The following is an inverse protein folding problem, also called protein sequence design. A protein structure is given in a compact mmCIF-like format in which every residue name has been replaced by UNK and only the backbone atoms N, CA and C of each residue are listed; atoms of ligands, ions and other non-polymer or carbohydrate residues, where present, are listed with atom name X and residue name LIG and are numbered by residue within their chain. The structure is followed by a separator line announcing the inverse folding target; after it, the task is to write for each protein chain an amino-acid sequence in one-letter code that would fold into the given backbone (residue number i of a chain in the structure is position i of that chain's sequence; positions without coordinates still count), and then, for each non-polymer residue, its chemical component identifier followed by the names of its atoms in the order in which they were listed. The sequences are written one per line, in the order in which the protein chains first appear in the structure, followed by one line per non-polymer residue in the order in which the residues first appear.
data_IF_024764725376
#
_entry.id   IF_024764725376
#
_cell.length_a   1.000
_cell.length_b   1.000
_cell.length_c   1.000
_cell.angle_alpha   90.00
_cell.angle_beta   90.00
_cell.angle_gamma   90.00
#
_symmetry.space_group_name_H-M   'P 1'
#
loop_
_entity.id
_entity.type
_entity.pdbx_description
1 polymer ?
#
# COMPACT_ATOMS: atom_id res chain seq x y z
N UNK A 1 20.41 11.69 -23.97
CA UNK A 1 21.70 11.66 -24.60
C UNK A 1 22.44 13.50 -24.68
N UNK A 2 22.32 13.96 -25.48
CA UNK A 2 22.45 15.57 -25.55
C UNK A 2 22.65 16.81 -24.58
N UNK A 3 21.44 16.32 -24.16
CA UNK A 3 20.94 17.43 -22.47
C UNK A 3 21.75 17.01 -21.86
N UNK A 4 22.14 15.65 -21.35
CA UNK A 4 22.81 15.13 -19.97
C UNK A 4 24.31 15.59 -20.56
N UNK A 5 24.52 15.53 -21.47
CA UNK A 5 26.44 15.82 -21.52
C UNK A 5 26.72 17.51 -21.93
N UNK A 6 25.35 18.30 -21.85
CA UNK A 6 25.37 19.35 -22.16
C UNK A 6 25.92 20.57 -19.96
N UNK A 7 25.88 19.31 -19.36
CA UNK A 7 26.18 19.77 -18.06
C UNK A 7 27.81 19.67 -17.72
N UNK A 8 28.38 20.61 -16.74
CA UNK A 8 29.81 20.59 -16.79
C UNK A 8 29.86 19.72 -15.22
N UNK A 9 28.69 20.33 -14.44
CA UNK A 9 28.99 20.20 -12.60
C UNK A 9 27.90 19.12 -12.20
N UNK A 10 26.83 19.70 -12.48
CA UNK A 10 25.79 19.58 -12.07
C UNK A 10 24.55 19.22 -13.26
N UNK A 11 23.34 17.95 -13.15
CA UNK A 11 22.03 18.21 -13.75
C UNK A 11 21.20 17.98 -13.25
N UNK A 12 19.99 18.86 -13.29
CA UNK A 12 18.71 18.61 -12.53
C UNK A 12 17.63 18.06 -13.42
N UNK A 13 16.76 17.02 -12.99
CA UNK A 13 16.03 16.15 -13.97
C UNK A 13 14.43 17.15 -12.79
N UNK A 14 13.73 17.73 -14.08
CA UNK A 14 12.50 18.31 -13.01
C UNK A 14 11.19 17.40 -14.01
N UNK A 15 10.06 16.79 -13.60
CA UNK A 15 8.97 16.58 -14.38
C UNK A 15 7.72 16.98 -13.41
N UNK A 16 6.57 17.67 -13.65
CA UNK A 16 5.20 18.07 -13.26
C UNK A 16 4.38 16.90 -13.21
N UNK A 17 3.96 16.54 -12.29
CA UNK A 17 2.66 15.38 -12.58
C UNK A 17 1.68 15.81 -13.36
N UNK A 18 1.27 17.20 -13.05
CA UNK A 18 -0.20 17.76 -13.72
C UNK A 18 0.61 18.82 -13.95
N UNK A 19 0.36 19.08 -15.58
CA UNK A 19 0.54 20.18 -16.42
C UNK A 19 -0.51 20.94 -17.27
N UNK A 20 -0.82 22.48 -17.59
CA UNK A 20 -1.81 22.52 -18.20
C UNK A 20 -1.39 22.76 -19.71
N UNK A 21 -1.16 21.90 -20.87
CA UNK A 21 -0.95 21.85 -22.48
C UNK A 21 -2.36 22.19 -23.37
N UNK A 22 -2.28 23.26 -24.40
CA UNK A 22 -3.17 23.97 -24.62
C UNK A 22 -5.00 24.01 -23.64
N UNK A 23 -4.60 24.45 -22.73
CA UNK A 23 -5.95 24.90 -22.02
C UNK A 23 -6.57 23.73 -21.57
N UNK A 24 -5.80 22.52 -21.78
CA UNK A 24 -6.17 21.50 -20.93
C UNK A 24 -5.44 20.91 -19.73
N UNK A 25 -5.68 20.16 -18.46
CA UNK A 25 -4.69 19.77 -17.62
C UNK A 25 -4.48 18.35 -17.85
N UNK A 26 -3.51 18.04 -17.77
CA UNK A 26 -2.87 16.26 -17.92
C UNK A 26 -1.76 16.33 -17.21
N UNK A 27 -2.35 14.87 -16.87
CA UNK A 27 -1.41 14.12 -16.22
C UNK A 27 -0.30 13.84 -16.88
N UNK A 28 1.04 13.33 -16.15
CA UNK A 28 2.37 12.84 -16.93
C UNK A 28 3.24 12.53 -15.77
N UNK A 29 2.96 10.70 -16.44
CA UNK A 29 4.19 10.37 -15.99
C UNK A 29 5.91 10.57 -16.09
N UNK A 30 6.33 10.70 -14.88
CA UNK A 30 8.13 10.44 -15.30
C UNK A 30 8.54 10.26 -16.65
N UNK A 31 9.27 10.85 -17.01
CA UNK A 31 10.12 10.39 -18.81
C UNK A 31 10.55 9.09 -18.21
N UNK A 32 10.58 8.25 -19.22
CA UNK A 32 11.16 6.66 -18.92
C UNK A 32 12.74 6.81 -19.09
N UNK A 33 13.52 7.47 -19.29
CA UNK A 33 14.70 8.09 -19.14
C UNK A 33 15.35 8.72 -17.60
N UNK A 34 14.57 8.87 -16.97
CA UNK A 34 14.50 9.36 -15.75
C UNK A 34 15.11 7.91 -14.88
N UNK A 35 14.46 6.68 -15.10
CA UNK A 35 15.37 5.11 -14.77
C UNK A 35 15.73 4.67 -15.35
N UNK A 36 16.33 5.03 -16.23
CA UNK A 36 17.89 4.54 -16.90
C UNK A 36 19.28 5.34 -16.59
N UNK A 37 18.95 6.38 -15.85
CA UNK A 37 19.77 6.67 -14.85
C UNK A 37 20.13 5.95 -13.46
N UNK A 38 21.72 5.45 -13.28
CA UNK A 38 21.78 4.88 -12.45
C UNK A 38 21.06 5.05 -11.21
N UNK A 39 20.55 4.94 -10.11
CA UNK A 39 20.21 5.24 -8.99
C UNK A 39 21.38 5.67 -7.68
N UNK A 40 22.52 5.36 -8.12
CA UNK A 40 23.56 5.35 -6.94
C UNK A 40 24.30 6.71 -7.68
N UNK A 41 23.64 7.42 -8.77
CA UNK A 41 24.20 8.57 -9.49
C UNK A 41 22.90 9.77 -9.25
N UNK A 42 21.84 9.18 -8.60
CA UNK A 42 20.51 10.15 -8.52
C UNK A 42 20.02 9.94 -7.34
N UNK A 43 19.77 11.72 -6.66
CA UNK A 43 19.71 12.09 -5.39
C UNK A 43 17.77 12.45 -5.88
N UNK A 44 16.64 12.11 -5.24
CA UNK A 44 15.94 12.64 -5.50
C UNK A 44 15.63 13.66 -4.30
N UNK A 45 15.00 14.66 -4.51
CA UNK A 45 14.78 15.74 -4.44
C UNK A 45 13.33 16.12 -4.19
N UNK A 46 12.64 15.80 -3.28
CA UNK A 46 11.45 15.97 -2.85
C UNK A 46 11.13 16.49 -2.05
N UNK A 47 10.76 17.90 -2.32
CA UNK A 47 9.76 18.84 -1.48
C UNK A 47 9.21 18.08 -0.45
N UNK A 48 9.83 17.91 0.90
CA UNK A 48 9.30 17.02 2.06
C UNK A 48 7.80 17.27 2.50
N UNK A 49 6.70 17.67 1.55
CA UNK A 49 5.27 17.93 2.14
C UNK A 49 5.13 16.91 3.45
N UNK A 50 5.93 16.86 4.51
CA UNK A 50 5.94 15.56 5.55
C UNK A 50 5.15 14.53 5.30
N UNK A 51 5.41 13.60 4.55
CA UNK A 51 5.07 12.39 4.60
C UNK A 51 5.62 11.45 5.38
N UNK A 52 5.69 11.58 6.49
CA UNK A 52 5.70 10.38 7.94
C UNK A 52 5.33 9.24 7.04
N UNK A 53 6.20 8.51 6.64
CA UNK A 53 6.42 6.93 6.84
C UNK A 53 4.54 6.41 6.92
N UNK A 54 4.21 6.51 5.80
CA UNK A 54 2.60 5.44 6.35
C UNK A 54 3.43 4.19 6.02
N UNK A 55 3.47 3.16 7.51
CA UNK A 55 4.02 1.89 7.23
C UNK A 55 3.06 1.48 6.18
N UNK A 56 3.61 0.81 5.02
CA UNK A 56 2.79 0.00 3.83
C UNK A 56 1.98 -1.30 4.88
N UNK A 57 0.97 -1.19 5.35
CA UNK A 57 0.23 -2.12 6.08
C UNK A 57 0.20 -3.51 5.21
N UNK A 58 0.76 -4.46 5.98
CA UNK A 58 0.54 -5.41 5.52
C UNK A 58 -0.92 -6.27 4.62
N UNK A 59 -0.61 -6.78 3.59
CA UNK A 59 -1.50 -7.16 2.40
C UNK A 59 -2.74 -7.77 3.46
N UNK A 60 -3.68 -6.84 3.36
CA UNK A 60 -5.22 -7.76 4.11
C UNK A 60 -5.30 -9.16 3.55
N UNK A 61 -5.05 -10.45 4.07
CA UNK A 61 -6.18 -11.88 3.45
C UNK A 61 -7.19 -11.56 2.85
N UNK A 62 -7.40 -11.99 1.59
CA UNK A 62 -8.34 -11.76 1.11
C UNK A 62 -9.46 -12.89 1.79
N UNK A 63 -10.59 -12.16 1.57
CA UNK A 63 -11.62 -12.62 2.28
C UNK A 63 -11.99 -13.83 1.80
N UNK A 64 -11.62 -14.72 0.50
CA UNK A 64 -11.43 -15.73 0.27
C UNK A 64 -10.86 -16.69 1.48
N UNK A 65 -9.43 -16.11 1.48
CA UNK A 65 -8.87 -17.01 2.75
C UNK A 65 -9.58 -17.17 4.13
N UNK A 66 -10.23 -15.94 4.11
CA UNK A 66 -11.14 -16.34 5.52
C UNK A 66 -11.98 -16.50 5.42
N UNK A 67 -12.78 -17.17 4.42
CA UNK A 67 -14.16 -18.39 4.11
C UNK A 67 -13.58 -19.45 3.81
N UNK A 68 -12.36 -19.77 3.73
CA UNK A 68 -11.78 -21.03 3.88
C UNK A 68 -11.92 -21.74 4.99
N UNK A 69 -11.32 -20.79 6.05
CA UNK A 69 -11.82 -21.25 7.42
C UNK A 69 -12.80 -20.85 8.21
N UNK A 70 -14.11 -21.48 6.97
CA UNK A 70 -14.89 -22.22 7.90
C UNK A 70 -15.62 -23.30 8.90
N UNK A 71 -15.33 -22.28 10.01
CA UNK A 71 -15.69 -23.29 11.35
C UNK A 71 -14.91 -22.12 12.69
N UNK A 72 -15.73 -21.74 13.33
CA UNK A 72 -15.35 -21.54 14.85
C UNK A 72 -14.38 -22.74 15.87
N UNK A 73 -13.27 -22.86 15.89
CA UNK A 73 -12.51 -24.04 16.35
C UNK A 73 -12.81 -24.05 17.70
N UNK A 74 -12.72 -25.11 18.28
CA UNK A 74 -12.38 -25.24 19.91
C UNK A 74 -11.44 -24.88 20.39
N UNK A 75 -10.95 -23.98 21.79
CA UNK A 75 -9.88 -22.95 21.94
C UNK A 75 -9.89 -21.61 21.14
N UNK A 76 -10.25 -21.50 19.66
CA UNK A 76 -9.98 -20.30 19.32
C UNK A 76 -10.12 -18.63 20.11
N UNK A 77 -9.27 -17.99 20.10
CA UNK A 77 -9.43 -16.41 20.86
C UNK A 77 -10.26 -15.75 20.06
N UNK A 78 -11.60 -14.95 19.93
CA UNK A 78 -12.38 -14.54 19.28
C UNK A 78 -12.49 -13.20 20.07
N UNK A 79 -12.50 -12.51 19.38
CA UNK A 79 -13.06 -10.75 19.78
C UNK A 79 -14.06 -10.64 19.75
N UNK A 80 -15.11 -10.04 20.55
CA UNK A 80 -16.57 -9.65 20.63
C UNK A 80 -16.60 -7.95 20.76
N UNK A 81 -17.49 -7.78 20.41
CA UNK A 81 -17.54 -6.01 20.22
C UNK A 81 -18.21 -5.78 21.62
N UNK A 82 -18.83 -6.32 21.96
CA UNK A 82 -19.45 -6.08 23.60
C UNK A 82 -18.37 -6.92 24.77
N UNK A 83 -18.13 -7.63 24.42
CA UNK A 83 -17.46 -8.67 25.79
C UNK A 83 -16.17 -8.65 25.33
N UNK A 84 -15.39 -7.94 24.24
CA UNK A 84 -13.57 -8.04 24.40
C UNK A 84 -13.09 -9.52 23.60
N UNK A 85 -12.16 -9.80 24.31
CA UNK A 85 -11.26 -10.91 23.86
C UNK A 85 -11.39 -12.14 24.74
N UNK A 86 -11.97 -13.12 24.16
CA UNK A 86 -12.62 -14.63 24.52
C UNK A 86 -11.99 -15.33 24.08
N UNK A 87 -11.96 -17.19 24.46
CA UNK A 87 -12.00 -18.45 23.90
C UNK A 87 -12.60 -19.01 23.93
N UNK A 88 -13.18 -19.46 23.05
CA UNK A 88 -14.30 -20.46 22.55
C UNK A 88 -14.10 -21.67 23.63
N UNK A 89 -15.06 -22.11 24.70
CA UNK A 89 -14.02 -23.88 25.08
C UNK A 89 -15.82 -24.47 24.76
N UNK A 90 -16.69 -24.44 24.06
CA UNK A 90 -17.37 -25.87 23.59
C UNK A 90 -17.97 -24.64 22.69
N UNK A 91 -18.51 -25.61 21.36
CA UNK A 91 -19.19 -25.34 20.24
C UNK A 91 -20.14 -26.57 19.64
N UNK A 92 -21.81 -26.25 20.41
CA UNK A 92 -22.72 -26.77 20.36
C UNK A 92 -23.60 -26.49 19.10
N UNK A 93 -24.06 -27.60 18.38
CA UNK A 93 -24.80 -27.30 17.15
C UNK A 93 -24.00 -27.51 15.78
N UNK A 94 -24.77 -28.19 15.02
CA UNK A 94 -23.97 -28.42 13.30
C UNK A 94 -25.02 -27.76 12.22
N UNK A 95 -24.11 -26.74 11.70
CA UNK A 95 -25.20 -26.42 10.93
C UNK A 95 -25.69 -24.79 11.18
N UNK A 96 -26.79 -24.23 10.33
CA UNK A 96 -27.35 -22.68 10.52
C UNK A 96 -27.71 -22.61 11.99
N UNK A 97 -27.39 -22.85 12.89
CA UNK A 97 -28.05 -22.41 14.43
C UNK A 97 -26.87 -22.46 15.31
N UNK A 98 -25.73 -22.59 15.18
CA UNK A 98 -24.67 -22.40 16.01
C UNK A 98 -24.83 -21.32 16.85
N UNK A 99 -25.09 -21.17 18.43
CA UNK A 99 -25.11 -20.54 19.38
C UNK A 99 -23.42 -20.46 20.06
N UNK A 100 -22.71 -19.20 20.44
CA UNK A 100 -21.54 -19.84 21.77
C UNK A 100 -21.88 -19.24 22.62
N UNK A 101 -21.23 -19.78 23.53
CA UNK A 101 -21.56 -18.74 25.15
C UNK A 101 -20.23 -19.32 25.67
#
# INVERSE_FOLDING_TARGET
YVGITRARQRVYLCHAEQRRWYGKETQQNPSRFVREVPEALTQDVRARVNAKLRPKAPPALSPAAAMAAGGLQLRQRVHHAKFGEGVVLAIEGEGYHTRAQ
#
